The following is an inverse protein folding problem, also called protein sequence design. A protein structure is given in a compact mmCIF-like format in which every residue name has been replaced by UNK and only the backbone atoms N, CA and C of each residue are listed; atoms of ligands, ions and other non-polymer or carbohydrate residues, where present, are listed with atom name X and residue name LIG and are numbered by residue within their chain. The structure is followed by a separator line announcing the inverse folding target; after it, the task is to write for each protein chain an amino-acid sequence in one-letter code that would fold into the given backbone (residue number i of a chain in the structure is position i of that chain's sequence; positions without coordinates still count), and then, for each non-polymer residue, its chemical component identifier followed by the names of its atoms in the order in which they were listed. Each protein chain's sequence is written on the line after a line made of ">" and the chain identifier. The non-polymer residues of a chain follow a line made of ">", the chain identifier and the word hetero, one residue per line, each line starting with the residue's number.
data_IF_875933498544
#
_entry.id   IF_875933498544
#
_cell.length_a   1.000
_cell.length_b   1.000
_cell.length_c   1.000
_cell.angle_alpha   90.00
_cell.angle_beta   90.00
_cell.angle_gamma   90.00
#
_symmetry.space_group_name_H-M   'P 1'
#
loop_
_entity.id
_entity.type
_entity.pdbx_description
1 polymer ?
#
# COMPACT_ATOMS: atom_id res chain seq x y z
N UNK A 1 -16.63 24.94 15.21
CA UNK A 1 -15.78 23.70 14.74
C UNK A 1 -15.25 24.11 14.07
N UNK A 2 -13.88 24.62 13.74
CA UNK A 2 -13.33 24.37 12.34
C UNK A 2 -13.27 22.80 11.20
N UNK A 3 -13.90 23.16 10.46
CA UNK A 3 -13.60 22.10 9.53
C UNK A 3 -12.36 22.43 8.66
N UNK A 4 -11.37 21.36 8.80
CA UNK A 4 -10.55 21.12 7.47
C UNK A 4 -10.71 20.57 6.56
N UNK A 5 -10.29 21.11 5.16
CA UNK A 5 -10.57 20.15 4.17
C UNK A 5 -9.14 19.62 3.24
N UNK A 6 -9.35 18.38 2.80
CA UNK A 6 -8.13 18.40 1.94
C UNK A 6 -8.42 18.39 0.67
N UNK A 7 -7.74 19.30 -0.24
CA UNK A 7 -8.79 19.13 -1.51
C UNK A 7 -7.29 18.81 -2.73
N UNK A 8 -7.39 18.52 -3.51
CA UNK A 8 -7.10 18.35 -4.98
C UNK A 8 -6.90 19.71 -5.61
N UNK A 9 -6.22 19.93 -6.50
CA UNK A 9 -5.98 20.99 -6.81
C UNK A 9 -4.55 21.41 -7.97
N UNK A 10 -4.53 21.66 -9.34
CA UNK A 10 -4.31 21.76 -10.23
C UNK A 10 -3.23 23.10 -10.37
N UNK A 11 -1.72 23.29 -10.35
CA UNK A 11 -1.01 24.30 -10.70
C UNK A 11 -1.53 24.60 -11.99
N UNK A 12 -0.19 25.90 -12.09
CA UNK A 12 -0.55 26.47 -13.42
C UNK A 12 0.10 25.84 -14.43
N UNK A 13 1.45 25.12 -14.06
CA UNK A 13 1.82 23.97 -15.44
C UNK A 13 0.69 22.82 -15.17
N UNK A 14 -0.15 22.62 -14.78
CA UNK A 14 -0.88 21.49 -15.32
C UNK A 14 -0.97 20.23 -13.92
N UNK A 15 0.42 20.55 -13.41
CA UNK A 15 0.67 19.18 -11.91
C UNK A 15 -0.35 19.17 -11.39
N UNK A 16 -1.15 18.17 -10.67
CA UNK A 16 -1.75 18.17 -9.58
C UNK A 16 -0.80 18.26 -8.11
N UNK A 17 -1.52 19.02 -7.00
CA UNK A 17 -1.28 19.13 -5.72
C UNK A 17 -2.00 19.03 -4.86
N UNK A 18 -1.59 18.89 -3.64
CA UNK A 18 -2.86 18.77 -2.55
C UNK A 18 -2.87 19.54 -1.26
N UNK A 19 -3.95 20.81 -0.90
CA UNK A 19 -3.46 21.49 0.00
C UNK A 19 -4.76 21.13 0.65
N UNK A 20 -4.32 21.50 2.20
CA UNK A 20 -5.44 21.80 3.46
C UNK A 20 -6.20 23.22 3.41
N UNK A 21 -7.17 23.18 3.21
CA UNK A 21 -8.44 24.58 3.54
C UNK A 21 -8.99 24.80 4.78
N UNK A 22 -9.05 25.70 4.98
CA UNK A 22 -10.05 25.73 6.08
C UNK A 22 -11.79 25.73 5.62
N UNK A 23 -12.76 25.96 6.70
CA UNK A 23 -13.85 26.27 6.75
C UNK A 23 -14.11 27.22 5.41
N UNK A 24 -13.61 28.14 5.11
CA UNK A 24 -13.40 29.69 4.66
C UNK A 24 -13.18 29.12 2.54
N UNK A 25 -12.30 27.64 2.59
CA UNK A 25 -11.22 27.74 2.05
C UNK A 25 -10.25 28.57 1.56
N UNK A 26 -9.92 29.00 2.63
CA UNK A 26 -8.83 29.93 2.52
C UNK A 26 -7.47 28.15 3.29
N UNK A 27 -6.17 29.19 2.27
CA UNK A 27 -4.92 27.28 2.72
C UNK A 27 -4.25 27.94 3.44
N UNK A 28 -4.12 26.92 4.37
CA UNK A 28 -3.44 26.76 5.62
C UNK A 28 -1.72 26.98 5.59
N UNK A 29 -1.81 28.14 5.51
CA UNK A 29 -0.17 28.50 5.14
C UNK A 29 0.78 27.26 5.22
N UNK A 30 1.15 27.43 6.53
CA UNK A 30 2.27 26.40 7.77
C UNK A 30 2.50 25.15 6.24
N UNK A 31 0.85 24.65 6.79
CA UNK A 31 0.62 23.12 6.16
C UNK A 31 1.39 23.45 4.01
N UNK A 32 0.70 24.16 3.77
CA UNK A 32 0.70 24.37 2.00
C UNK A 32 2.45 24.67 2.10
N UNK A 33 2.80 25.66 2.72
CA UNK A 33 4.62 25.28 2.67
C UNK A 33 5.71 23.95 2.91
N UNK A 34 4.93 23.56 4.23
CA UNK A 34 5.61 21.89 4.24
C UNK A 34 5.18 20.72 3.41
N UNK A 35 4.22 20.90 2.43
CA UNK A 35 3.42 20.05 1.59
C UNK A 35 4.65 20.34 0.08
N UNK A 36 4.63 21.74 0.14
CA UNK A 36 5.71 22.66 -1.07
C UNK A 36 6.89 21.79 -0.66
N UNK A 37 8.06 21.51 0.33
CA UNK A 37 8.74 21.08 0.67
C UNK A 37 9.14 19.78 0.44
N UNK A 38 8.04 18.86 0.49
CA UNK A 38 7.87 17.53 0.50
C UNK A 38 8.00 17.09 -0.73
N UNK A 39 7.38 17.89 -1.75
CA UNK A 39 7.26 18.01 -2.97
C UNK A 39 8.96 18.44 -3.83
N UNK A 40 9.51 19.33 -3.43
CA UNK A 40 11.01 19.76 -3.54
C UNK A 40 11.45 18.98 -3.17
N UNK A 41 11.24 18.06 -2.57
CA UNK A 41 12.31 16.29 -1.80
C UNK A 41 11.63 15.07 -2.73
N UNK A 42 11.57 15.71 -3.74
CA UNK A 42 10.76 14.69 -4.54
C UNK A 42 9.92 13.22 -4.00
N UNK A 43 8.69 14.14 -3.03
CA UNK A 43 7.87 12.96 -2.49
C UNK A 43 6.63 12.59 -3.26
N UNK A 44 6.63 11.35 -3.56
CA UNK A 44 4.90 11.37 -4.71
C UNK A 44 4.11 11.62 -3.62
N UNK A 45 3.27 11.67 -4.87
CA UNK A 45 1.52 12.71 -4.25
C UNK A 45 0.78 12.14 -3.42
N UNK A 46 0.54 10.75 -3.57
CA UNK A 46 0.11 9.87 -2.38
C UNK A 46 0.84 9.80 -0.88
N UNK A 47 2.15 10.44 -1.32
CA UNK A 47 2.81 10.39 0.03
C UNK A 47 2.47 11.89 0.68
N UNK A 48 2.73 12.88 -0.15
CA UNK A 48 2.31 14.22 0.39
C UNK A 48 0.59 14.47 0.57
N UNK A 49 -0.06 13.62 0.21
CA UNK A 49 -1.69 13.36 0.63
C UNK A 49 -1.71 12.84 1.91
N UNK A 50 -1.20 11.89 1.80
CA UNK A 50 -1.73 11.15 3.41
C UNK A 50 -0.24 11.83 4.91
N UNK A 51 0.28 12.82 4.02
CA UNK A 51 0.88 13.61 5.22
C UNK A 51 -0.18 15.17 5.50
N UNK A 52 -0.90 15.61 4.58
CA UNK A 52 -1.48 16.60 4.34
C UNK A 52 -3.15 16.13 5.40
N UNK A 53 -3.06 14.70 5.49
CA UNK A 53 -4.49 13.92 6.03
C UNK A 53 -4.73 13.74 7.50
N UNK A 54 -3.07 13.52 7.99
CA UNK A 54 -2.19 13.58 8.72
C UNK A 54 -2.29 14.74 9.58
N UNK A 55 -2.11 15.93 8.82
CA UNK A 55 -1.90 17.55 9.35
C UNK A 55 -3.60 17.68 9.45
N UNK A 56 -4.32 17.69 8.70
CA UNK A 56 -5.99 17.87 8.62
C UNK A 56 -6.63 17.35 10.51
N UNK A 57 -5.98 16.21 11.03
CA UNK A 57 -6.39 15.85 12.30
C UNK A 57 -5.96 17.07 13.21
N UNK A 58 -4.38 17.02 12.99
CA UNK A 58 -3.84 18.05 14.03
C UNK A 58 -4.09 19.13 13.94
N UNK A 59 -4.37 20.20 13.04
CA UNK A 59 -4.99 21.30 13.01
C UNK A 59 -6.55 21.26 13.34
N UNK A 60 -7.11 20.36 12.82
CA UNK A 60 -8.20 20.20 13.64
C UNK A 60 -8.16 20.03 15.20
N UNK A 61 -7.42 19.46 15.93
CA UNK A 61 -7.24 19.55 17.13
C UNK A 61 -6.50 21.22 17.74
N UNK A 62 -5.74 21.25 16.94
CA UNK A 62 -5.56 23.09 17.29
C UNK A 62 -6.55 23.84 17.08
N UNK A 63 -7.37 23.78 16.50
CA UNK A 63 -8.15 24.92 16.56
C UNK A 63 -9.39 24.55 17.20
N UNK A 64 -9.47 23.37 17.83
CA UNK A 64 -10.69 22.85 19.19
C UNK A 64 -10.38 23.61 20.38
N UNK A 65 -8.70 23.41 20.75
CA UNK A 65 -8.30 23.54 21.81
C UNK A 65 -7.59 25.19 21.76
N UNK A 66 -7.84 25.99 20.54
CA UNK A 66 -7.46 27.30 20.58
C UNK A 66 -6.44 27.55 20.58
N UNK A 67 -5.21 26.31 20.16
CA UNK A 67 -3.88 26.90 20.44
C UNK A 67 -3.16 26.79 18.96
N UNK A 68 -2.44 28.55 18.66
CA UNK A 68 -1.48 28.10 17.75
C UNK A 68 -0.08 27.35 17.39
N UNK A 69 -0.15 27.02 16.44
CA UNK A 69 0.92 25.61 15.93
C UNK A 69 1.96 26.30 16.61
N UNK A 70 2.88 26.95 16.75
CA UNK A 70 3.81 27.56 17.05
C UNK A 70 3.94 27.77 18.50
N UNK A 71 2.81 27.61 19.07
CA UNK A 71 2.81 28.10 20.67
C UNK A 71 2.59 26.63 21.44
N UNK A 72 2.67 25.44 20.67
CA UNK A 72 2.46 24.05 21.02
C UNK A 72 3.42 23.29 21.93
N UNK A 73 3.35 23.06 23.31
CA UNK A 73 4.49 22.36 24.20
C UNK A 73 4.45 21.38 23.51
N UNK A 74 5.16 20.54 24.74
CA UNK A 74 5.21 18.56 25.09
C UNK A 74 3.88 17.88 25.87
N UNK A 75 3.28 19.39 26.85
CA UNK A 75 2.34 19.03 27.54
C UNK A 75 1.00 18.59 26.60
N UNK A 76 0.89 19.88 25.47
CA UNK A 76 -0.09 19.72 24.52
C UNK A 76 -0.16 18.53 23.70
N UNK A 77 0.80 18.31 23.16
CA UNK A 77 0.92 16.75 22.74
C UNK A 77 0.68 15.64 23.52
N UNK A 78 0.38 15.64 24.36
CA UNK A 78 0.07 14.40 25.44
C UNK A 78 -2.06 14.75 25.25
N UNK A 79 -2.58 16.03 25.43
CA UNK A 79 -3.81 16.16 25.13
C UNK A 79 -3.91 15.51 23.41
N UNK A 80 -3.39 16.13 22.66
CA UNK A 80 -3.66 15.75 21.22
C UNK A 80 -3.30 14.07 21.36
N UNK A 81 -2.30 13.09 21.88
CA UNK A 81 -2.57 12.13 21.80
C UNK A 81 -4.15 11.28 22.37
N UNK A 82 -4.48 12.10 23.07
CA UNK A 82 -5.89 11.26 24.07
C UNK A 82 -6.80 12.20 22.64
N UNK A 83 -6.80 12.92 22.22
CA UNK A 83 -7.79 13.59 21.30
C UNK A 83 -8.01 12.52 20.01
N UNK A 84 -6.55 12.13 19.76
CA UNK A 84 -6.83 10.81 18.34
C UNK A 84 -7.29 9.72 18.82
N UNK A 85 -6.86 9.52 20.24
CA UNK A 85 -7.49 7.88 20.53
C UNK A 85 -9.03 7.90 20.55
N UNK A 86 -9.97 9.63 21.63
CA UNK A 86 -11.44 9.40 22.01
C UNK A 86 -11.88 10.06 20.78
N UNK A 87 -11.91 10.25 19.81
CA UNK A 87 -12.13 11.45 18.57
C UNK A 87 -13.52 10.99 18.79
N UNK A 88 -14.51 11.70 19.49
CA UNK A 88 -16.25 11.40 19.70
C UNK A 88 -16.83 11.69 18.53
N UNK A 89 -17.00 11.29 17.16
CA UNK A 89 -17.85 11.19 16.06
C UNK A 89 -17.56 10.13 15.61
N UNK A 90 -16.08 8.95 15.77
CA UNK A 90 -16.13 8.06 14.57
C UNK A 90 -16.35 6.78 15.47
N UNK A 91 -17.04 5.71 14.91
CA UNK A 91 -17.60 4.80 15.40
C UNK A 91 -16.26 3.77 15.63
N UNK A 92 -15.15 3.78 15.41
CA UNK A 92 -14.12 3.12 15.97
C UNK A 92 -12.87 3.86 16.04
N UNK A 93 -12.10 3.31 17.58
CA UNK A 93 -10.99 4.13 17.68
C UNK A 93 -9.55 4.06 16.70
N UNK A 94 -8.63 4.84 16.53
CA UNK A 94 -7.76 4.40 15.77
C UNK A 94 -6.56 3.86 16.33
N UNK A 95 -6.06 2.97 15.12
CA UNK A 95 -4.67 1.99 15.65
C UNK A 95 -4.15 2.59 16.21
N UNK A 96 -2.87 1.84 17.03
CA UNK A 96 -1.72 2.45 17.65
C UNK A 96 -0.74 3.09 16.43
N UNK A 97 -1.05 1.94 15.39
CA UNK A 97 0.02 1.87 13.84
C UNK A 97 -0.58 3.50 12.91
N UNK A 98 -2.01 3.87 13.54
CA UNK A 98 -2.30 4.98 12.78
C UNK A 98 -2.00 6.50 13.54
N UNK A 99 -1.49 6.20 14.82
CA UNK A 99 -1.58 6.65 15.97
C UNK A 99 0.30 7.24 15.54
N UNK A 100 1.07 6.22 15.61
CA UNK A 100 1.97 6.96 15.14
C UNK A 100 2.66 7.08 13.67
N UNK A 101 1.82 6.54 13.18
CA UNK A 101 1.91 7.39 11.63
C UNK A 101 1.62 9.10 11.66
N UNK A 102 0.83 9.27 12.55
CA UNK A 102 0.15 10.71 12.62
C UNK A 102 1.28 11.61 13.50
N UNK A 103 2.23 10.74 14.25
CA UNK A 103 3.13 11.17 15.75
C UNK A 103 4.38 11.55 14.61
N UNK A 104 4.63 11.02 13.92
CA UNK A 104 5.41 11.45 13.12
C UNK A 104 5.65 12.42 11.54
N UNK A 105 4.06 12.03 11.17
CA UNK A 105 3.99 13.62 10.39
C UNK A 105 4.13 14.77 11.16
N UNK A 106 3.57 14.90 12.58
CA UNK A 106 3.72 16.11 12.89
C UNK A 106 5.23 16.29 13.78
N UNK A 107 5.82 15.55 13.72
CA UNK A 107 7.12 15.23 13.79
C UNK A 107 8.24 16.01 12.43
N UNK A 108 7.40 15.63 11.58
CA UNK A 108 8.40 15.91 10.36
C UNK A 108 8.15 17.39 10.04
N UNK A 109 6.97 17.86 10.63
CA UNK A 109 6.57 19.04 10.20
C UNK A 109 7.22 19.83 10.82
N UNK A 110 6.87 19.79 12.27
CA UNK A 110 7.68 20.46 12.87
C UNK A 110 9.55 20.67 12.79
N UNK A 111 9.97 19.63 12.30
CA UNK A 111 10.97 19.53 12.34
C UNK A 111 11.55 20.38 10.88
N UNK A 112 10.59 20.65 10.34
CA UNK A 112 10.64 22.01 8.90
C UNK A 112 11.01 23.36 9.35
N UNK A 113 9.74 23.59 10.60
CA UNK A 113 10.05 24.98 10.85
C UNK A 113 11.09 25.36 11.98
N UNK A 114 11.33 24.52 13.19
CA UNK A 114 12.34 24.49 13.74
C UNK A 114 14.01 24.92 12.66
N UNK A 115 13.94 24.47 11.72
CA UNK A 115 15.39 24.63 10.31
C UNK A 115 15.01 25.86 10.11
N UNK A 116 13.57 26.32 9.57
CA UNK A 116 13.41 27.60 9.11
C UNK A 116 13.48 28.80 10.58
N UNK A 117 14.38 29.28 10.63
CA UNK A 117 14.43 30.57 11.85
C UNK A 117 13.21 30.67 12.20
N UNK A 118 13.20 30.90 12.96
CA UNK A 118 11.77 31.99 13.78
C UNK A 118 10.82 31.93 13.93
N UNK A 119 10.10 30.31 13.66
CA UNK A 119 8.81 30.30 13.70
C UNK A 119 8.71 28.89 15.09
N UNK A 120 9.10 28.62 15.36
CA UNK A 120 9.69 27.98 16.55
C UNK A 120 11.29 27.77 17.31
N UNK A 121 10.98 27.54 18.57
CA UNK A 121 12.41 27.58 19.37
C UNK A 121 12.93 26.25 19.27
N UNK A 122 11.56 25.39 19.64
CA UNK A 122 12.19 23.74 19.81
C UNK A 122 10.81 22.76 19.36
N UNK A 123 10.97 21.34 18.81
CA UNK A 123 10.27 20.90 18.29
C UNK A 123 9.43 20.12 19.50
N UNK A 124 8.65 20.17 19.87
CA UNK A 124 7.36 20.08 20.69
C UNK A 124 7.84 18.13 20.82
N UNK A 125 7.65 17.17 19.84
CA UNK A 125 8.14 16.31 19.37
C UNK A 125 9.42 15.39 19.36
N UNK A 126 9.72 16.53 19.42
CA UNK A 126 11.87 16.06 19.16
C UNK A 126 12.36 15.95 20.51
N UNK A 127 13.85 14.88 20.50
CA UNK A 127 14.73 15.03 21.79
C UNK A 127 15.61 15.98 22.17
N UNK A 128 15.30 15.94 23.75
CA UNK A 128 15.80 16.06 24.59
C UNK A 128 17.36 16.22 24.58
N UNK A 129 18.27 16.56 23.58
CA UNK A 129 19.67 16.14 23.86
C UNK A 129 20.33 16.76 25.16
N UNK A 130 19.47 17.15 26.01
CA UNK A 130 20.37 17.74 27.20
C UNK A 130 19.45 17.50 28.24
N UNK A 131 19.74 16.30 28.96
CA UNK A 131 19.35 15.56 30.47
C UNK A 131 20.72 15.23 31.03
N UNK A 132 21.24 16.62 31.18
CA UNK A 132 22.87 16.73 32.20
C UNK A 132 21.69 16.24 33.67
N UNK A 133 21.34 15.26 33.42
CA UNK A 133 20.44 14.87 35.11
C UNK A 133 21.17 13.48 35.59
N UNK A 134 22.47 12.96 36.33
CA UNK A 134 22.77 12.07 36.98
C UNK A 134 21.78 11.04 37.33
N UNK A 135 20.68 11.03 37.42
CA UNK A 135 19.51 9.80 38.00
C UNK A 135 19.36 9.19 36.34
N UNK A 136 19.06 9.56 35.21
CA UNK A 136 19.56 8.83 33.85
C UNK A 136 20.35 8.31 33.51
N UNK A 137 21.74 8.67 33.75
CA UNK A 137 22.93 7.98 33.49
C UNK A 137 23.44 6.46 34.39
N UNK A 138 22.18 5.99 35.31
CA UNK A 138 22.24 4.78 35.79
C UNK A 138 21.30 3.49 34.97
N UNK A 139 20.95 3.95 34.18
CA UNK A 139 20.21 3.40 33.62
C UNK A 139 20.13 2.44 32.19
N UNK A 140 21.94 2.91 31.83
CA UNK A 140 22.72 3.15 30.20
C UNK A 140 21.16 2.67 29.06
N UNK A 141 20.21 3.58 29.41
CA UNK A 141 19.36 3.71 27.98
C UNK A 141 20.05 4.72 26.90
N UNK A 142 20.29 3.89 25.98
CA UNK A 142 21.46 4.22 24.44
C UNK A 142 20.53 5.84 24.40
N UNK A 143 21.31 6.66 23.87
CA UNK A 143 21.18 8.37 23.88
C UNK A 143 20.52 8.58 22.84
N UNK A 144 20.14 7.34 21.62
CA UNK A 144 19.51 7.67 20.39
C UNK A 144 17.89 7.34 20.23
N UNK A 145 16.96 6.67 21.16
CA UNK A 145 15.64 6.33 21.28
C UNK A 145 14.77 7.43 22.03
N UNK A 146 15.30 8.17 22.59
CA UNK A 146 13.99 8.83 23.93
C UNK A 146 12.93 9.47 23.65
N UNK A 147 13.09 10.15 22.01
CA UNK A 147 11.98 11.38 21.82
C UNK A 147 10.72 11.19 21.37
N UNK A 148 11.07 9.84 19.98
CA UNK A 148 9.95 9.11 19.41
C UNK A 148 9.26 8.21 20.39
N UNK A 149 10.12 7.74 21.22
CA UNK A 149 9.77 6.73 21.91
C UNK A 149 8.58 7.40 23.22
N UNK A 150 8.48 8.15 23.17
CA UNK A 150 8.09 8.69 24.57
C UNK A 150 6.01 8.73 24.33
N UNK A 151 6.10 9.13 23.44
CA UNK A 151 4.80 9.36 22.67
C UNK A 151 3.84 8.03 21.82
N UNK A 152 5.26 7.47 21.44
CA UNK A 152 4.82 6.05 20.61
C UNK A 152 4.09 4.95 21.48
N UNK A 153 2.76 4.96 20.55
CA UNK A 153 2.04 3.76 21.18
C UNK A 153 2.29 2.05 20.46
N UNK A 154 1.97 1.47 22.00
CA UNK A 154 2.99 -0.14 21.60
C UNK A 154 2.30 -0.43 20.90
N UNK A 155 2.09 -0.76 19.45
CA UNK A 155 1.98 -1.48 18.38
C UNK A 155 1.49 -2.91 18.58
N UNK A 156 0.13 -3.71 18.94
CA UNK A 156 0.48 -4.87 19.16
C UNK A 156 0.98 -5.80 17.73
N UNK A 157 1.20 -6.82 18.07
CA UNK A 157 1.98 -7.45 16.80
C UNK A 157 0.98 -8.06 15.92
N UNK A 158 1.12 -7.34 14.56
CA UNK A 158 -0.29 -8.18 13.47
C UNK A 158 -0.04 -9.33 13.84
N UNK A 159 -1.83 -9.62 13.60
CA UNK A 159 -1.66 -10.93 13.30
C UNK A 159 -1.24 -11.36 11.98
N UNK A 160 -0.60 -12.25 11.78
CA UNK A 160 -0.09 -12.33 10.37
C UNK A 160 -1.16 -12.11 9.32
N UNK A 161 -0.80 -11.80 8.32
CA UNK A 161 -1.77 -11.74 6.81
C UNK A 161 -2.12 -12.97 6.48
N UNK A 162 -2.80 -13.98 7.17
CA UNK A 162 -3.60 -14.89 6.90
C UNK A 162 -3.55 -15.25 5.04
N UNK A 163 -2.42 -16.20 4.95
CA UNK A 163 -2.38 -16.86 3.83
C UNK A 163 -4.05 -17.47 3.34
N UNK A 164 -4.32 -17.39 2.13
CA UNK A 164 -5.60 -17.96 1.63
C UNK A 164 -4.96 -19.56 1.20
N UNK A 165 -5.53 -20.51 1.23
CA UNK A 165 -5.23 -21.99 0.84
C UNK A 165 -5.94 -22.52 -0.39
N UNK A 166 -5.37 -23.38 -1.08
CA UNK A 166 -5.75 -23.57 -2.63
C UNK A 166 -7.64 -24.08 -2.87
N UNK A 167 -8.22 -24.48 -1.70
CA UNK A 167 -9.61 -24.69 -1.33
C UNK A 167 -10.40 -23.55 -0.98
N UNK A 168 -9.87 -22.71 -0.50
CA UNK A 168 -10.21 -21.26 -0.63
C UNK A 168 -10.37 -20.51 -1.33
N UNK A 169 -9.00 -20.17 -2.04
CA UNK A 169 -8.92 -19.37 -3.53
C UNK A 169 -9.73 -19.94 -4.53
N UNK A 170 -10.28 -21.77 -4.92
CA UNK A 170 -11.32 -22.22 -6.02
C UNK A 170 -12.42 -21.98 -5.32
N UNK A 171 -12.66 -21.48 -3.93
CA UNK A 171 -14.24 -21.21 -3.88
C UNK A 171 -14.12 -19.25 -3.51
N UNK A 172 -13.49 -18.81 -3.77
CA UNK A 172 -13.39 -17.52 -4.34
C UNK A 172 -13.55 -17.14 -5.75
N UNK A 173 -12.56 -17.91 -6.27
CA UNK A 173 -13.00 -17.47 -7.93
C UNK A 173 -14.12 -18.50 -8.59
N UNK A 174 -14.94 -19.48 -7.81
CA UNK A 174 -16.14 -19.83 -8.35
C UNK A 174 -17.23 -18.69 -7.90
N UNK A 175 -17.02 -18.29 -6.22
CA UNK A 175 -17.63 -17.01 -6.00
C UNK A 175 -17.80 -15.95 -6.42
N UNK A 176 -16.95 -15.47 -7.74
CA UNK A 176 -17.03 -14.37 -8.95
C UNK A 176 -18.16 -14.41 -9.06
N UNK A 177 -19.06 -15.83 -10.00
CA UNK A 177 -19.94 -16.04 -10.26
C UNK A 177 -21.33 -14.98 -10.04
N UNK A 178 -21.42 -15.43 -8.59
CA UNK A 178 -22.64 -15.15 -7.44
C UNK A 178 -22.51 -13.23 -7.55
N UNK A 179 -21.49 -12.59 -7.64
CA UNK A 179 -21.21 -11.12 -7.44
C UNK A 179 -22.01 -10.10 -8.73
N UNK A 180 -22.77 -11.18 -9.94
CA UNK A 180 -23.41 -10.47 -10.77
C UNK A 180 -23.97 -11.50 -12.38
N UNK A 181 -24.83 -11.42 -12.40
CA UNK A 181 -25.66 -12.42 -13.87
C UNK A 181 -24.57 -11.91 -14.83
N UNK A 182 -23.84 -10.26 -15.38
CA UNK A 182 -23.12 -10.02 -16.66
C UNK A 182 -22.23 -10.87 -16.51
N UNK A 183 -22.44 -11.67 -17.52
CA UNK A 183 -20.65 -12.65 -17.76
C UNK A 183 -19.67 -11.33 -18.77
N UNK A 184 -19.88 -10.31 -18.92
CA UNK A 184 -18.71 -9.90 -19.24
C UNK A 184 -18.22 -9.61 -18.04
N UNK A 185 -18.89 -8.98 -16.66
CA UNK A 185 -18.31 -8.58 -15.58
C UNK A 185 -17.62 -9.56 -14.78
N UNK A 186 -18.61 -11.17 -14.85
CA UNK A 186 -17.73 -12.43 -14.50
C UNK A 186 -16.57 -12.38 -15.29
N UNK A 187 -16.34 -12.81 -16.19
CA UNK A 187 -15.45 -12.85 -17.16
C UNK A 187 -14.28 -12.00 -17.12
N UNK A 188 -14.32 -10.57 -16.73
CA UNK A 188 -13.19 -9.75 -16.48
C UNK A 188 -12.94 -9.66 -15.04
N UNK A 189 -13.45 -9.75 -13.89
CA UNK A 189 -13.54 -10.21 -12.72
C UNK A 189 -12.79 -11.47 -12.22
N UNK A 190 -13.03 -12.41 -13.12
CA UNK A 190 -12.31 -14.00 -13.29
C UNK A 190 -10.85 -13.80 -13.49
N UNK A 191 -10.63 -13.31 -14.91
CA UNK A 191 -9.45 -12.67 -15.10
C UNK A 191 -8.34 -11.69 -14.33
N UNK A 192 -9.26 -10.70 -13.17
CA UNK A 192 -7.88 -9.85 -12.81
C UNK A 192 -7.77 -10.77 -11.67
N UNK A 193 -9.01 -11.46 -10.94
CA UNK A 193 -8.12 -12.33 -9.57
C UNK A 193 -7.15 -13.32 -10.03
N UNK A 194 -7.51 -13.97 -11.48
CA UNK A 194 -5.69 -14.86 -11.65
C UNK A 194 -4.93 -13.80 -11.96
N UNK A 195 -4.94 -13.20 -12.49
CA UNK A 195 -3.74 -12.37 -12.94
C UNK A 195 -3.22 -11.95 -11.31
N UNK A 196 -4.26 -11.07 -10.35
CA UNK A 196 -3.49 -10.87 -8.89
C UNK A 196 -2.96 -12.22 -8.48
N UNK A 197 -3.79 -12.91 -8.50
CA UNK A 197 -2.70 -14.33 -7.78
C UNK A 197 -1.68 -14.63 -8.49
N UNK A 198 -1.86 -14.71 -9.46
CA UNK A 198 -0.67 -16.35 -10.31
C UNK A 198 0.38 -14.94 -10.47
N UNK A 199 0.45 -13.45 -10.58
CA UNK A 199 1.53 -12.63 -10.56
C UNK A 199 2.01 -12.23 -9.18
N UNK A 200 1.12 -12.10 -8.14
CA UNK A 200 1.14 -11.35 -6.86
C UNK A 200 1.74 -9.86 -6.79
N UNK A 201 1.17 -9.38 -8.07
CA UNK A 201 0.89 -7.69 -8.41
C UNK A 201 0.05 -7.37 -7.58
N UNK A 202 0.75 -5.72 -7.35
CA UNK A 202 -0.07 -4.60 -6.64
C UNK A 202 -0.87 -4.25 -7.43
N UNK A 203 -2.38 -4.13 -6.94
CA UNK A 203 -3.20 -3.40 -7.67
C UNK A 203 -2.94 -2.37 -8.70
N UNK A 204 -2.23 -1.58 -8.57
CA UNK A 204 -1.58 -0.52 -9.27
C UNK A 204 -0.92 -0.94 -10.26
N UNK A 205 0.05 -2.03 -10.39
CA UNK A 205 0.23 -2.73 -11.36
C UNK A 205 -0.74 -3.04 -12.35
N UNK A 206 -1.35 -4.07 -11.83
CA UNK A 206 -2.17 -4.55 -12.64
C UNK A 206 -3.17 -3.55 -13.21
N UNK A 207 -3.36 -2.43 -12.45
CA UNK A 207 -4.20 -1.28 -13.30
C UNK A 207 -3.44 -0.61 -14.34
N UNK A 208 -2.29 -0.40 -13.97
CA UNK A 208 -1.69 -0.12 -15.65
C UNK A 208 -1.13 -1.20 -16.53
N UNK A 209 -1.13 -2.45 -16.33
CA UNK A 209 -1.11 -3.06 -17.63
C UNK A 209 -1.54 -2.84 -18.67
N UNK A 210 -1.07 -2.65 -19.93
CA UNK A 210 -1.59 -2.13 -21.37
C UNK A 210 -1.85 -3.24 -22.31
N UNK A 211 -2.32 -3.17 -22.97
CA UNK A 211 -2.76 -4.27 -24.10
C UNK A 211 -1.26 -5.40 -24.84
N UNK A 212 -0.12 -4.04 -24.95
CA UNK A 212 1.28 -5.09 -25.14
C UNK A 212 1.76 -5.34 -24.24
N UNK A 213 1.37 -5.38 -22.86
CA UNK A 213 2.47 -5.50 -22.14
C UNK A 213 1.91 -7.26 -21.60
N UNK A 214 1.91 -8.28 -22.15
CA UNK A 214 1.96 -9.69 -22.15
C UNK A 214 2.56 -10.18 -23.56
N UNK A 215 3.01 -11.27 -23.52
CA UNK A 215 3.59 -12.08 -24.45
C UNK A 215 2.29 -12.35 -25.54
N UNK A 216 2.72 -12.86 -26.68
CA UNK A 216 1.73 -13.28 -27.49
C UNK A 216 1.63 -14.71 -27.26
N UNK A 217 0.40 -15.06 -27.42
CA UNK A 217 0.01 -16.52 -27.04
C UNK A 217 0.27 -17.36 -28.65
N UNK A 218 1.37 -18.60 -27.65
CA UNK A 218 2.07 -19.33 -28.33
C UNK A 218 1.93 -20.80 -28.10
N UNK A 219 1.02 -21.82 -28.99
CA UNK A 219 0.57 -22.94 -28.78
C UNK A 219 1.72 -24.05 -28.23
N UNK A 220 2.78 -23.68 -28.70
CA UNK A 220 4.31 -24.49 -28.25
C UNK A 220 5.04 -24.30 -26.85
N UNK A 221 4.26 -23.24 -26.33
CA UNK A 221 5.01 -22.49 -25.17
C UNK A 221 4.34 -22.98 -23.75
N UNK A 222 4.39 -23.57 -22.80
CA UNK A 222 3.82 -24.02 -21.28
C UNK A 222 3.48 -22.59 -20.90
N UNK A 223 4.64 -21.31 -21.05
CA UNK A 223 4.93 -20.26 -19.95
C UNK A 223 4.99 -19.03 -21.24
N UNK A 224 4.06 -18.14 -20.77
CA UNK A 224 4.41 -16.56 -21.20
C UNK A 224 4.64 -15.95 -20.23
N UNK A 225 4.76 -14.37 -20.52
CA UNK A 225 5.53 -13.86 -19.61
C UNK A 225 4.31 -12.34 -19.92
N UNK A 226 4.12 -11.90 -18.34
CA UNK A 226 3.50 -10.47 -18.24
C UNK A 226 4.83 -9.29 -18.00
N UNK A 227 4.73 -8.41 -18.60
CA UNK A 227 5.66 -7.16 -18.37
C UNK A 227 5.27 -6.02 -17.83
N UNK A 228 5.75 -5.83 -16.33
CA UNK A 228 5.72 -4.97 -15.42
C UNK A 228 6.49 -3.56 -16.08
N UNK A 229 5.62 -2.67 -16.35
CA UNK A 229 6.61 -1.74 -17.11
C UNK A 229 5.96 0.16 -16.48
N UNK A 230 6.63 0.61 -16.63
CA UNK A 230 6.20 2.39 -15.85
C UNK A 230 5.65 3.10 -17.38
N UNK A 231 4.71 3.48 -17.34
CA UNK A 231 3.95 4.18 -18.83
C UNK A 231 3.69 5.12 -18.17
N UNK A 232 4.20 6.47 -19.20
CA UNK A 232 3.87 7.23 -19.17
C UNK A 232 2.98 7.72 -20.63
N UNK A 233 2.00 9.12 -20.24
CA UNK A 233 1.52 9.33 -18.96
C UNK A 233 1.15 8.70 -18.10
N UNK A 234 1.01 8.60 -17.00
CA UNK A 234 0.18 7.96 -15.90
C UNK A 234 -1.13 8.46 -15.82
N UNK A 235 -2.48 7.32 -16.85
CA UNK A 235 -3.65 7.70 -16.45
C UNK A 235 -3.70 7.90 -15.32
N UNK A 236 -4.89 9.00 -15.01
CA UNK A 236 -5.63 9.47 -13.99
C UNK A 236 -4.65 8.67 -11.99
N UNK A 237 -4.44 9.77 -11.41
CA UNK A 237 -4.38 9.72 -10.11
C UNK A 237 -3.82 8.87 -9.30
N UNK A 238 -3.51 7.56 -9.92
CA UNK A 238 -2.19 6.40 -9.39
C UNK A 238 -0.61 7.00 -9.53
N UNK A 239 -0.70 8.67 -8.97
CA UNK A 239 0.42 8.96 -8.76
C UNK A 239 1.74 7.94 -8.13
N UNK A 240 2.91 7.74 -8.58
CA UNK A 240 3.99 6.95 -8.12
C UNK A 240 3.40 5.36 -8.30
N UNK A 241 3.36 4.26 -9.37
CA UNK A 241 3.75 3.15 -8.84
C UNK A 241 5.33 2.86 -8.92
N UNK A 242 5.19 2.32 -7.40
CA UNK A 242 6.60 2.32 -6.92
C UNK A 242 6.60 1.15 -7.60
N UNK A 243 7.04 0.95 -8.30
CA UNK A 243 7.24 -0.17 -9.29
C UNK A 243 8.54 -0.17 -10.01
N UNK A 244 9.45 -1.82 -9.55
CA UNK A 244 10.43 -2.58 -10.24
C UNK A 244 9.83 -2.36 -11.31
N UNK A 245 10.13 -2.30 -12.57
CA UNK A 245 9.91 -2.97 -13.89
C UNK A 245 10.79 -4.83 -14.27
N UNK A 246 9.96 -5.35 -14.56
CA UNK A 246 10.47 -6.77 -14.27
C UNK A 246 9.46 -7.35 -15.68
N UNK A 247 9.67 -8.37 -16.10
CA UNK A 247 9.06 -10.03 -16.41
C UNK A 247 8.66 -10.68 -15.49
N UNK A 248 7.59 -11.17 -15.36
CA UNK A 248 6.55 -11.97 -14.52
C UNK A 248 6.58 -13.47 -15.62
N UNK A 249 6.97 -14.24 -15.67
CA UNK A 249 6.48 -15.75 -15.93
C UNK A 249 5.15 -16.58 -15.61
N UNK A 250 4.18 -16.29 -16.18
CA UNK A 250 2.89 -17.16 -15.76
C UNK A 250 2.39 -18.20 -16.82
N UNK A 251 1.61 -19.21 -16.43
CA UNK A 251 0.78 -19.73 -17.19
C UNK A 251 1.06 -19.69 -18.68
N UNK A 252 0.79 -20.16 -19.80
CA UNK A 252 0.25 -19.77 -20.89
C UNK A 252 -1.34 -19.42 -21.19
N UNK A 253 -1.89 -20.84 -20.64
CA UNK A 253 -3.43 -20.61 -20.20
C UNK A 253 -3.58 -18.82 -19.63
N UNK A 254 -3.14 -18.30 -18.83
CA UNK A 254 -3.01 -17.15 -18.27
C UNK A 254 -3.73 -16.53 -19.53
N UNK A 255 -2.33 -16.35 -20.20
CA UNK A 255 -2.19 -15.66 -21.69
C UNK A 255 -3.07 -15.47 -22.55
N UNK A 256 -3.84 -17.18 -22.66
CA UNK A 256 -4.75 -16.85 -23.94
C UNK A 256 -5.88 -16.59 -23.10
N UNK A 257 -6.09 -16.62 -22.08
CA UNK A 257 -7.46 -15.60 -21.13
C UNK A 257 -7.15 -14.50 -21.25
N UNK A 258 -6.03 -13.72 -21.53
CA UNK A 258 -5.84 -12.12 -21.27
C UNK A 258 -6.40 -11.98 -23.00
N UNK A 259 -5.79 -12.47 -24.06
CA UNK A 259 -5.97 -12.05 -25.40
C UNK A 259 -7.69 -12.35 -25.30
N UNK A 260 -8.02 -13.72 -25.07
CA UNK A 260 -9.59 -13.69 -25.66
C UNK A 260 -10.64 -12.84 -24.88
N UNK A 261 -10.41 -12.31 -23.38
CA UNK A 261 -10.87 -11.07 -22.98
C UNK A 261 -10.67 -10.04 -23.80
N UNK A 262 -9.42 -9.24 -24.19
CA UNK A 262 -9.29 -8.48 -24.97
C UNK A 262 -9.98 -8.72 -26.31
N UNK A 263 -10.30 -9.43 -27.07
CA UNK A 263 -10.28 -10.14 -28.35
C UNK A 263 -12.18 -9.82 -28.31
N UNK A 264 -12.76 -10.39 -27.37
CA UNK A 264 -14.17 -10.74 -27.63
C UNK A 264 -15.26 -10.59 -26.18
N UNK A 265 -14.60 -9.72 -25.16
CA UNK A 265 -15.49 -9.30 -23.97
C UNK A 265 -14.81 -7.57 -23.78
N UNK A 266 -13.58 -7.40 -23.79
CA UNK A 266 -13.47 -6.35 -23.22
C UNK A 266 -14.33 -4.76 -24.53
N UNK A 267 -15.25 -4.03 -23.42
CA UNK A 267 -15.11 -3.12 -24.05
C UNK A 267 -14.13 -1.77 -24.55
N UNK A 268 -14.36 -1.69 -25.78
CA UNK A 268 -13.51 -1.44 -26.83
C UNK A 268 -13.74 0.42 -27.07
N UNK A 269 -12.60 1.41 -26.78
CA UNK A 269 -11.98 2.46 -26.63
C UNK A 269 -11.10 2.62 -27.10
N UNK A 270 -10.97 3.94 -28.24
CA UNK A 270 -9.95 4.25 -28.86
C UNK A 270 -8.48 4.80 -27.97
N UNK A 271 -8.86 5.89 -27.28
CA UNK A 271 -8.04 6.27 -26.42
C UNK A 271 -7.49 5.60 -25.44
N UNK A 272 -7.79 4.26 -24.78
CA UNK A 272 -7.11 3.33 -23.48
C UNK A 272 -6.85 2.33 -23.84
N UNK A 273 -5.70 1.84 -23.94
CA UNK A 273 -4.63 0.74 -23.96
C UNK A 273 -4.62 0.06 -22.82
N UNK A 274 -5.40 -0.26 -21.21
CA UNK A 274 -5.13 -0.70 -20.29
C UNK A 274 -6.14 -1.95 -20.13
N UNK A 275 -5.32 -3.04 -19.84
CA UNK A 275 -6.16 -4.22 -20.30
C UNK A 275 -7.37 -4.40 -19.40
N UNK A 276 -7.71 -3.40 -18.09
CA UNK A 276 -8.78 -3.82 -17.62
C UNK A 276 -9.60 -2.62 -16.97
N UNK A 277 -10.71 -2.44 -17.95
CA UNK A 277 -11.61 -1.40 -17.73
C UNK A 277 -12.94 -1.66 -17.43
N UNK A 278 -13.76 -0.50 -17.00
CA UNK A 278 -14.91 -0.59 -16.49
C UNK A 278 -15.89 -1.23 -17.83
N UNK A 279 -16.64 -1.82 -17.07
CA UNK A 279 -17.90 -2.36 -17.86
C UNK A 279 -19.45 -1.79 -18.40
N UNK A 280 -19.62 -1.24 -17.07
CA UNK A 280 -20.69 -0.57 -16.47
C UNK A 280 -21.43 0.53 -18.12
N UNK A 281 -22.77 -0.06 -18.07
CA UNK A 281 -23.16 1.24 -19.68
C UNK A 281 -22.71 2.74 -19.62
N UNK A 282 -22.49 3.23 -18.85
CA UNK A 282 -21.66 4.91 -18.13
C UNK A 282 -20.86 5.07 -18.21
N UNK A 283 -20.25 3.81 -18.02
CA UNK A 283 -18.65 4.07 -17.57
C UNK A 283 -17.83 2.84 -18.75
N UNK A 284 -18.49 2.03 -19.55
CA UNK A 284 -17.75 1.31 -20.27
C UNK A 284 -16.52 1.40 -21.01
N UNK A 285 -15.40 1.03 -20.51
CA UNK A 285 -14.03 1.33 -21.57
C UNK A 285 -13.45 2.55 -20.70
N UNK A 286 -13.81 3.05 -19.91
CA UNK A 286 -13.24 3.94 -19.16
C UNK A 286 -12.13 2.92 -17.98
N UNK A 287 -11.25 3.97 -17.48
CA UNK A 287 -10.17 2.90 -16.70
C UNK A 287 -10.23 2.53 -15.72
N UNK A 288 -10.44 1.74 -14.80
CA UNK A 288 -10.67 0.81 -13.36
C UNK A 288 -9.88 1.72 -12.90
N UNK A 289 -10.82 2.09 -11.16
CA UNK A 289 -9.92 2.90 -10.54
C UNK A 289 -9.69 1.67 -9.28
N UNK A 290 -8.63 2.27 -8.40
CA UNK A 290 -8.37 1.09 -7.38
C UNK A 290 -9.42 0.59 -6.29
N UNK A 291 -10.35 1.47 -5.89
CA UNK A 291 -11.54 1.73 -5.10
C UNK A 291 -12.66 0.46 -5.49
N UNK A 292 -13.00 0.37 -7.22
CA UNK A 292 -13.42 -0.38 -7.65
C UNK A 292 -12.82 -1.72 -7.62
N UNK A 293 -11.76 -2.16 -7.74
CA UNK A 293 -11.32 -3.55 -7.24
C UNK A 293 -11.07 -3.65 -6.31
N UNK A 294 -11.15 -2.74 -4.96
CA UNK A 294 -11.24 -3.11 -3.45
C UNK A 294 -12.51 -3.51 -3.52
N UNK A 295 -14.12 -2.79 -3.69
CA UNK A 295 -14.94 -2.92 -3.64
C UNK A 295 -15.44 -4.66 -4.15
N UNK A 296 -15.14 -5.12 -5.62
CA UNK A 296 -15.06 -6.16 -6.15
C UNK A 296 -14.79 -7.41 -4.72
N UNK A 297 -13.71 -6.92 -4.31
CA UNK A 297 -13.04 -8.23 -3.14
C UNK A 297 -13.86 -7.91 -1.82
N UNK A 298 -14.39 -6.85 -1.64
CA UNK A 298 -14.88 -6.51 -0.34
C UNK A 298 -16.70 -7.23 -0.39
N UNK A 299 -17.05 -7.38 -1.93
CA UNK A 299 -18.12 -8.16 -2.22
C UNK A 299 -18.04 -9.37 -2.10
N UNK A 300 -17.05 -9.67 -2.67
CA UNK A 300 -16.63 -11.38 -3.24
C UNK A 300 -16.77 -11.95 -1.49
N UNK A 301 -15.86 -11.44 -0.44
CA UNK A 301 -15.42 -12.00 0.77
C UNK A 301 -16.87 -12.07 1.55
N UNK A 302 -18.00 -11.21 1.41
CA UNK A 302 -19.45 -11.38 1.61
C UNK A 302 -19.96 -12.34 1.41
N UNK A 303 -20.02 -12.55 0.00
CA UNK A 303 -20.56 -13.55 -0.59
C UNK A 303 -20.39 -14.86 -0.15
N UNK A 304 -18.66 -15.05 -0.19
CA UNK A 304 -18.51 -16.19 0.36
C UNK A 304 -18.25 -16.76 1.33
N UNK A 305 -18.03 -15.68 2.65
CA UNK A 305 -17.78 -15.87 3.62
C UNK A 305 -16.37 -16.03 3.81
N UNK A 306 -15.67 -16.07 3.18
CA UNK A 306 -13.89 -15.76 3.56
C UNK A 306 -13.29 -14.53 2.48
N UNK A 307 -12.60 -13.79 4.11
CA UNK A 307 -11.87 -12.54 3.89
C UNK A 307 -11.21 -13.08 2.49
N UNK A 308 -10.99 -12.10 1.64
CA UNK A 308 -10.54 -11.77 0.77
C UNK A 308 -10.04 -10.31 0.24
N UNK A 309 -8.38 -10.10 -0.29
CA UNK A 309 -7.92 -8.92 -0.74
C UNK A 309 -7.18 -8.74 -1.25
N UNK A 310 -6.82 -8.49 -2.62
CA UNK A 310 -5.94 -8.07 -3.38
C UNK A 310 -4.28 -8.37 -2.61
N UNK A 311 -3.85 -7.81 -1.54
CA UNK A 311 -2.91 -7.95 -0.90
C UNK A 311 -2.37 -9.53 -0.50
N UNK A 312 -3.91 -9.75 0.35
CA UNK A 312 -4.04 -11.39 0.59
C UNK A 312 -3.61 -12.46 -0.39
N UNK A 313 -3.83 -12.10 -1.54
CA UNK A 313 -3.59 -12.95 -3.12
C UNK A 313 -2.02 -12.85 -3.11
N UNK A 314 -1.93 -11.74 -3.13
CA UNK A 314 0.09 -11.21 -3.25
C UNK A 314 0.70 -11.94 -2.27
N UNK A 315 0.09 -12.05 -0.94
CA UNK A 315 0.67 -12.49 0.32
C UNK A 315 0.81 -13.99 0.22
N UNK A 316 -0.28 -14.91 -0.69
CA UNK A 316 -0.26 -16.16 -0.51
C UNK A 316 0.79 -16.63 -1.71
N UNK A 317 0.97 -15.94 -2.97
CA UNK A 317 1.58 -16.21 -3.93
C UNK A 317 2.99 -16.12 -3.06
N UNK A 318 3.44 -15.08 -2.94
CA UNK A 318 4.75 -14.79 -2.05
C UNK A 318 5.59 -16.31 -1.24
N UNK A 319 4.07 -16.63 -0.22
CA UNK A 319 4.40 -17.66 0.68
C UNK A 319 4.36 -19.10 -0.06
N UNK A 320 3.49 -19.36 -1.15
CA UNK A 320 3.59 -20.64 -2.14
C UNK A 320 4.79 -21.15 -3.03
N UNK A 321 5.19 -19.70 -3.35
CA UNK A 321 6.71 -19.80 -4.06
C UNK A 321 7.71 -20.23 -2.71
N UNK A 322 7.56 -19.27 -1.61
CA UNK A 322 8.82 -19.59 -0.61
C UNK A 322 8.48 -21.67 -0.09
N UNK A 323 7.22 -21.56 0.16
CA UNK A 323 7.17 -23.49 0.34
C UNK A 323 7.63 -23.90 -0.62
N UNK A 324 7.55 -23.86 -2.06
CA UNK A 324 8.03 -24.51 -3.10
C UNK A 324 9.42 -24.23 -3.21
N UNK A 325 9.88 -23.49 -1.98
CA UNK A 325 11.22 -23.35 -2.53
C UNK A 325 12.46 -22.52 -2.85
N UNK A 326 11.70 -22.03 -3.24
CA UNK A 326 12.00 -20.68 -3.99
C UNK A 326 12.84 -19.39 -3.55
N UNK A 327 14.44 -19.14 -3.73
CA UNK A 327 15.09 -18.49 -3.29
C UNK A 327 14.29 -16.94 -2.68
N UNK A 328 15.11 -16.26 -1.42
CA UNK A 328 14.41 -14.92 -1.31
C UNK A 328 14.67 -13.68 -2.57
N UNK A 329 15.74 -14.24 -2.89
CA UNK A 329 15.92 -13.19 -4.00
C UNK A 329 15.16 -12.79 -5.27
N UNK A 330 14.76 -14.49 -5.52
CA UNK A 330 13.59 -14.41 -6.68
C UNK A 330 12.36 -14.12 -6.62
N UNK A 331 11.61 -14.31 -5.16
CA UNK A 331 10.76 -13.80 -4.96
C UNK A 331 10.31 -12.23 -4.30
N UNK A 332 12.15 -11.53 -4.09
CA UNK A 332 11.90 -10.52 -3.94
C UNK A 332 11.66 -10.01 -5.78
N UNK A 333 12.17 -10.67 -6.29
CA UNK A 333 12.35 -10.02 -7.90
C UNK A 333 10.97 -9.94 -8.21
N UNK A 334 10.27 -10.93 -8.33
CA UNK A 334 9.08 -11.29 -9.01
C UNK A 334 7.75 -10.24 -8.21
N UNK A 335 8.03 -9.99 -6.90
CA UNK A 335 7.20 -9.11 -6.53
C UNK A 335 7.57 -7.84 -6.52
N UNK A 336 8.40 -7.42 -6.73
CA UNK A 336 9.44 -6.47 -6.70
C UNK A 336 9.14 -5.65 -5.70
N UNK A 337 9.93 -6.12 -4.40
CA UNK A 337 9.83 -5.65 -3.29
C UNK A 337 11.63 -4.78 -3.40
N UNK A 338 11.63 -3.75 -2.96
CA UNK A 338 13.03 -2.83 -2.49
C UNK A 338 13.51 -2.79 -1.64
N UNK A 339 13.42 -4.09 -0.70
CA UNK A 339 13.90 -4.09 0.40
C UNK A 339 13.64 -5.58 0.87
N UNK A 340 14.72 -6.32 1.53
CA UNK A 340 14.67 -7.69 2.05
C UNK A 340 13.55 -7.90 3.47
N UNK A 341 13.43 -6.86 3.95
CA UNK A 341 12.53 -6.66 5.08
C UNK A 341 11.17 -6.68 4.74
N UNK A 342 10.50 -5.96 3.39
CA UNK A 342 9.48 -6.52 2.49
C UNK A 342 9.11 -8.04 2.80
N UNK A 343 10.21 -8.89 2.27
CA UNK A 343 10.28 -10.12 2.04
C UNK A 343 10.26 -10.97 2.95
N UNK A 344 10.48 -10.91 4.87
CA UNK A 344 10.87 -11.28 5.83
C UNK A 344 9.78 -11.29 6.22
N UNK A 345 8.71 -10.89 5.66
CA UNK A 345 6.78 -10.56 6.20
C UNK A 345 6.30 -12.20 5.66
N UNK A 346 7.39 -12.72 4.91
CA UNK A 346 6.58 -14.41 4.43
C UNK A 346 7.59 -15.74 5.12
N UNK A 347 8.21 -14.98 6.27
CA UNK A 347 9.12 -16.04 6.76
C UNK A 347 8.84 -16.89 7.72
N UNK A 348 7.53 -17.02 8.27
CA UNK A 348 6.71 -18.15 8.73
C UNK A 348 6.89 -19.03 7.57
N UNK A 349 8.00 -19.86 7.25
CA UNK A 349 7.47 -21.56 6.76
C UNK A 349 7.48 -22.21 7.89
N UNK A 350 6.08 -22.97 7.47
CA UNK A 350 5.96 -24.44 8.33
C UNK A 350 7.02 -25.23 8.15
N UNK A 351 7.24 -26.03 8.85
CA UNK A 351 8.56 -27.05 9.79
C UNK A 351 8.65 -28.23 8.38
N UNK A 352 7.40 -28.19 8.05
CA UNK A 352 7.43 -29.28 6.59
C UNK A 352 7.73 -29.01 5.30
N UNK A 353 7.40 -27.61 5.07
CA UNK A 353 7.56 -26.84 3.96
C UNK A 353 9.54 -26.91 4.09
N UNK A 354 10.25 -26.86 5.23
CA UNK A 354 11.67 -26.77 5.36
C UNK A 354 12.14 -28.16 4.65
N UNK A 355 11.62 -29.01 5.66
CA UNK A 355 11.88 -29.95 5.37
C UNK A 355 11.77 -30.87 4.08
N UNK A 356 10.42 -30.69 3.16
CA UNK A 356 10.74 -31.03 2.00
C UNK A 356 11.55 -30.41 0.94
N UNK A 357 11.92 -28.58 1.17
CA UNK A 357 13.11 -28.36 0.27
C UNK A 357 14.14 -28.97 0.57
N UNK A 358 14.37 -29.07 2.19
CA UNK A 358 15.77 -30.01 2.04
C UNK A 358 15.73 -31.48 1.40
N UNK A 359 14.88 -32.18 1.54
CA UNK A 359 14.60 -33.17 0.85
C UNK A 359 15.21 -33.12 -0.47
N UNK A 360 14.28 -32.25 -1.43
CA UNK A 360 14.91 -31.80 -2.35
C UNK A 360 16.08 -31.63 -2.72
N UNK A 361 16.75 -30.81 -1.67
CA UNK A 361 18.21 -30.33 -2.16
C UNK A 361 19.11 -31.68 -1.94
N UNK A 362 18.75 -32.65 -0.90
CA UNK A 362 19.71 -33.80 -0.80
C UNK A 362 19.27 -34.54 -2.01
N UNK A 363 18.20 -35.00 -2.47
CA UNK A 363 18.16 -35.50 -3.61
C UNK A 363 18.75 -35.02 -5.46
N UNK A 364 19.07 -33.73 -4.86
CA UNK A 364 19.71 -32.79 -5.74
C UNK A 364 21.26 -33.58 -5.59
N UNK A 365 21.70 -33.42 -4.05
CA UNK A 365 23.25 -33.37 -4.55
C UNK A 365 23.63 -35.07 -4.64
N UNK A 366 22.67 -36.09 -4.45
CA UNK A 366 22.66 -37.93 -4.65
C UNK A 366 23.24 -38.47 -3.62
N UNK A 367 23.02 -37.48 -2.23
CA UNK A 367 23.35 -38.29 -0.79
C UNK A 367 22.25 -38.71 0.13
N UNK A 368 21.46 -38.88 -0.11
CA UNK A 368 19.66 -39.44 -0.46
C UNK A 368 20.30 -40.84 -0.77
N UNK A 369 20.90 -41.46 -1.39
CA UNK A 369 21.45 -42.77 -1.35
C UNK A 369 23.04 -43.30 -1.31
N UNK A 370 23.74 -42.84 -0.57
CA UNK A 370 25.06 -42.91 -0.35
C UNK A 370 25.27 -43.35 1.45
N UNK A 371 23.59 -43.51 1.95
CA UNK A 371 23.66 -43.74 3.77
C UNK A 371 22.64 -44.91 4.06
N UNK A 372 22.81 -45.51 3.27
CA UNK A 372 21.92 -46.57 3.08
C UNK A 372 22.79 -48.37 2.69
#
# INVERSE_FOLDING_TARGET
>A
MCVYLVEKTLRKDGSESVVLVNENYEIVEPVALFLEYLEKRGRALNTIESYCRGLKEYFTWLSKENINFYEVTRRDMLSWMEFIKTDAGRKEKKSARTINKYLAIVASFYSLFEGIGGYIEENPIKKVNNIKNAYYQRFKVSQNQISVNFFRQKETKRKNTQRLFQNEINKLYKGIEQLTKDKSLIIRNQLLFRVLYETGCRISEVLGLRIKDFSEPNPTDDIGTIYIRRHFPLYHNDHSIKTNERDIPVSMDLIYEIDEYLCNVRPQKNDIDTIFVNHSSSSAGKYMVRSSIEDIFVNLSNVVGIKCTPHMLRHTHGTELKEGGYNQVYIMDRLGHNSVESTNKYMHISFEAQAEAYHRYLKRKGELNEFK
#
